data_IF_998355209910
#
_entry.id   IF_998355209910
#
_cell.length_a   1.000
_cell.length_b   1.000
_cell.length_c   1.000
_cell.angle_alpha   90.00
_cell.angle_beta   90.00
_cell.angle_gamma   90.00
#
_symmetry.space_group_name_H-M   'P 1'
#
loop_
_entity.id
_entity.type
_entity.pdbx_description
1 polymer ?
#
# COMPACT_ATOMS: atom_id res chain seq x y z
N UNK A 1 12.81 41.19 -29.46
CA UNK A 1 12.43 42.61 -28.53
C UNK A 1 11.41 42.81 -28.18
N UNK A 2 10.73 41.74 -26.75
CA UNK A 2 8.95 42.27 -26.68
C UNK A 2 8.90 41.55 -25.31
N UNK A 3 9.52 41.84 -24.25
CA UNK A 3 9.25 41.48 -23.23
C UNK A 3 8.85 42.44 -21.89
N UNK A 4 8.56 43.13 -21.75
CA UNK A 4 8.31 44.32 -20.89
C UNK A 4 7.18 45.02 -21.53
N UNK A 5 5.94 45.64 -20.43
CA UNK A 5 5.16 46.58 -21.08
C UNK A 5 5.79 47.88 -20.28
N UNK A 6 5.93 49.20 -21.05
CA UNK A 6 6.98 50.51 -20.36
C UNK A 6 5.41 51.28 -20.16
N UNK A 7 5.46 51.99 -18.93
CA UNK A 7 4.66 52.90 -18.35
C UNK A 7 5.30 54.09 -17.90
N UNK A 8 4.64 55.29 -18.09
CA UNK A 8 5.31 56.83 -16.86
C UNK A 8 3.97 56.89 -15.81
N UNK A 9 4.38 57.09 -14.34
CA UNK A 9 5.69 56.85 -13.91
C UNK A 9 5.09 55.83 -12.29
N UNK A 10 5.79 55.44 -11.44
CA UNK A 10 7.01 54.96 -11.21
C UNK A 10 7.05 53.57 -10.14
N UNK A 11 7.41 52.29 -10.31
CA UNK A 11 7.66 51.11 -9.63
C UNK A 11 8.82 51.46 -8.92
N UNK A 12 9.10 51.66 -7.21
CA UNK A 12 9.97 51.82 -6.55
C UNK A 12 10.48 50.42 -5.70
N UNK A 13 11.28 50.68 -5.07
CA UNK A 13 12.11 49.51 -4.46
C UNK A 13 11.08 49.28 -3.37
N UNK A 14 10.74 47.70 -3.91
CA UNK A 14 9.04 47.35 -2.52
C UNK A 14 8.10 47.01 -3.75
N UNK A 15 8.24 47.79 -4.49
CA UNK A 15 6.69 47.20 -5.55
C UNK A 15 7.12 46.18 -6.45
N UNK A 16 8.69 45.43 -6.32
CA UNK A 16 9.26 44.36 -7.17
C UNK A 16 7.83 43.52 -7.14
N UNK A 17 7.28 42.74 -7.88
CA UNK A 17 6.77 41.55 -7.70
C UNK A 17 4.95 41.83 -7.77
N UNK A 18 4.84 43.53 -7.35
CA UNK A 18 3.68 44.08 -7.61
C UNK A 18 2.72 43.38 -9.03
N UNK A 19 1.04 43.72 -8.94
CA UNK A 19 0.44 43.64 -10.36
C UNK A 19 0.60 45.11 -10.85
N UNK A 20 0.34 45.17 -12.12
CA UNK A 20 0.10 46.22 -13.14
C UNK A 20 -1.23 46.05 -13.70
N UNK A 21 -2.17 46.62 -12.65
CA UNK A 21 -3.28 46.15 -12.40
C UNK A 21 -4.36 47.37 -14.14
N UNK A 22 -5.11 46.62 -14.80
CA UNK A 22 -5.38 47.46 -16.24
C UNK A 22 -6.89 47.96 -15.38
N UNK A 23 -7.44 49.16 -16.51
CA UNK A 23 -9.27 49.60 -16.06
C UNK A 23 -9.83 48.58 -15.93
N UNK A 24 -10.04 47.56 -16.18
CA UNK A 24 -11.05 46.65 -16.13
C UNK A 24 -10.58 45.38 -14.91
N UNK A 25 -10.18 45.92 -14.26
CA UNK A 25 -9.55 44.85 -12.95
C UNK A 25 -8.42 43.77 -13.27
N UNK A 26 -7.84 43.65 -14.46
CA UNK A 26 -7.06 42.60 -14.66
C UNK A 26 -5.65 42.91 -14.55
N UNK A 27 -4.65 41.84 -13.71
CA UNK A 27 -3.57 42.07 -14.07
C UNK A 27 -3.11 41.46 -15.54
N UNK A 28 -2.07 43.39 -15.91
CA UNK A 28 -1.63 42.66 -17.15
C UNK A 28 0.10 42.96 -17.47
N UNK A 29 0.57 42.94 -16.06
CA UNK A 29 2.05 42.49 -15.74
C UNK A 29 2.10 42.45 -14.44
N UNK A 30 3.55 42.08 -14.34
CA UNK A 30 4.58 42.30 -13.24
C UNK A 30 5.43 42.94 -12.69
N UNK A 31 5.59 44.18 -11.82
CA UNK A 31 6.38 45.07 -11.40
C UNK A 31 7.97 44.69 -11.41
N UNK A 32 8.44 44.70 -12.04
CA UNK A 32 10.21 44.87 -12.36
C UNK A 32 11.42 45.43 -12.06
N UNK A 33 11.46 46.35 -12.67
CA UNK A 33 12.19 47.33 -12.61
C UNK A 33 12.27 48.76 -13.37
N UNK A 34 13.04 50.29 -13.19
CA UNK A 34 12.80 51.40 -13.74
C UNK A 34 13.94 51.26 -14.62
N UNK A 35 13.86 52.21 -15.75
CA UNK A 35 15.08 52.57 -16.76
C UNK A 35 14.95 53.91 -16.97
N UNK A 36 15.80 54.02 -17.56
CA UNK A 36 16.44 55.50 -18.17
C UNK A 36 16.34 55.53 -20.04
N UNK A 37 14.97 56.11 -20.82
CA UNK A 37 14.54 56.27 -21.80
C UNK A 37 15.84 56.87 -22.56
N UNK A 38 16.64 57.62 -22.03
CA UNK A 38 17.84 58.09 -22.88
C UNK A 38 19.09 57.83 -22.61
N UNK A 39 19.40 56.31 -21.73
CA UNK A 39 20.18 55.60 -21.34
C UNK A 39 21.89 56.59 -21.10
N UNK A 40 21.34 57.84 -20.57
CA UNK A 40 22.59 58.53 -19.72
C UNK A 40 22.36 59.13 -18.33
N UNK A 41 21.34 59.38 -18.27
CA UNK A 41 20.07 59.97 -16.61
C UNK A 41 19.78 58.66 -15.91
N UNK A 42 20.57 58.91 -14.74
CA UNK A 42 20.28 57.58 -13.71
C UNK A 42 18.89 57.52 -13.13
N UNK A 43 17.92 56.78 -13.43
CA UNK A 43 16.54 56.84 -13.14
C UNK A 43 16.40 56.44 -11.98
N UNK A 44 15.33 57.26 -11.09
CA UNK A 44 15.05 57.65 -9.96
C UNK A 44 13.30 57.43 -9.91
N UNK A 45 13.67 56.54 -8.12
CA UNK A 45 12.21 56.49 -8.07
C UNK A 45 11.36 57.83 -7.74
N UNK A 46 10.35 57.72 -8.63
CA UNK A 46 9.00 59.24 -8.49
C UNK A 46 9.37 59.52 -9.91
N UNK A 47 10.14 59.36 -10.61
CA UNK A 47 10.21 60.30 -11.97
C UNK A 47 10.78 59.69 -13.12
N UNK A 48 11.46 58.16 -12.96
CA UNK A 48 11.78 57.30 -14.14
C UNK A 48 10.12 56.61 -14.34
N UNK A 49 10.09 56.20 -15.74
CA UNK A 49 9.46 55.08 -15.94
C UNK A 49 9.47 53.43 -15.39
N UNK A 50 9.01 53.27 -15.38
CA UNK A 50 8.67 51.17 -15.07
C UNK A 50 8.86 50.55 -16.12
N UNK A 51 9.71 49.81 -15.76
CA UNK A 51 9.28 48.42 -16.40
C UNK A 51 8.66 47.02 -16.16
N UNK A 52 7.74 46.27 -16.64
CA UNK A 52 6.73 45.21 -15.96
C UNK A 52 6.94 43.88 -17.15
N UNK A 53 7.25 43.02 -16.67
CA UNK A 53 6.86 41.82 -17.04
C UNK A 53 5.48 41.94 -17.58
N UNK A 54 5.01 41.55 -18.89
CA UNK A 54 3.69 41.39 -19.54
C UNK A 54 2.95 39.68 -19.16
N UNK A 55 2.40 39.74 -18.32
CA UNK A 55 1.58 38.23 -18.18
C UNK A 55 1.53 37.40 -18.75
N UNK A 56 0.93 38.01 -19.84
CA UNK A 56 0.38 37.15 -21.30
C UNK A 56 1.02 36.17 -21.74
N UNK A 57 2.52 36.36 -21.93
CA UNK A 57 3.05 35.47 -22.24
C UNK A 57 3.50 34.27 -21.56
N UNK A 58 3.29 34.15 -19.86
CA UNK A 58 3.07 33.47 -19.01
C UNK A 58 1.84 32.76 -18.33
N UNK A 59 0.53 33.15 -19.36
CA UNK A 59 -0.55 32.52 -18.64
C UNK A 59 -0.20 31.43 -18.78
N UNK A 60 0.16 30.26 -19.87
CA UNK A 60 0.25 29.13 -19.84
C UNK A 60 1.21 28.77 -19.12
N UNK A 61 2.18 29.42 -18.63
CA UNK A 61 2.77 28.81 -17.34
C UNK A 61 1.82 29.06 -15.24
N UNK A 62 1.46 30.38 -15.57
CA UNK A 62 0.98 30.20 -14.86
C UNK A 62 -0.31 29.58 -14.34
N UNK A 63 -0.90 28.35 -15.96
CA UNK A 63 -2.04 27.84 -15.79
C UNK A 63 -1.37 26.29 -15.28
N UNK A 64 -0.08 26.10 -16.36
CA UNK A 64 0.36 25.10 -15.91
C UNK A 64 0.48 24.88 -14.62
N UNK A 65 1.48 25.46 -13.48
CA UNK A 65 1.62 25.75 -11.76
C UNK A 65 0.51 25.49 -11.31
N UNK A 66 -0.83 26.24 -11.87
CA UNK A 66 -2.22 25.97 -10.98
C UNK A 66 -3.17 24.84 -11.16
N UNK A 67 -2.65 24.15 -12.66
CA UNK A 67 -3.00 22.94 -12.77
C UNK A 67 -2.25 21.94 -11.41
N UNK A 68 -0.69 21.91 -11.55
CA UNK A 68 -0.02 20.82 -11.12
C UNK A 68 -0.47 20.91 -9.57
N UNK A 69 -1.11 22.40 -9.10
CA UNK A 69 -1.29 22.80 -7.69
C UNK A 69 -2.68 22.23 -7.03
N UNK A 70 -3.17 20.95 -8.47
CA UNK A 70 -4.87 21.37 -8.08
C UNK A 70 -5.83 22.18 -7.72
N UNK A 71 -5.47 23.67 -8.31
CA UNK A 71 -6.46 24.89 -8.86
C UNK A 71 -6.74 24.57 -10.28
N UNK A 72 -8.10 24.45 -10.31
CA UNK A 72 -9.33 24.69 -11.64
C UNK A 72 -8.73 25.73 -12.69
N UNK A 73 -7.97 25.44 -13.57
CA UNK A 73 -7.56 26.52 -14.72
C UNK A 73 -9.40 26.70 -16.08
N UNK A 74 -10.47 27.44 -15.76
CA UNK A 74 -10.91 27.65 -16.51
C UNK A 74 -10.63 27.46 -18.57
N UNK A 75 -10.87 26.44 -18.90
CA UNK A 75 -11.04 26.50 -20.55
C UNK A 75 -11.97 26.99 -20.82
N UNK A 76 -12.03 27.59 -22.25
CA UNK A 76 -13.22 27.99 -23.08
C UNK A 76 -14.22 26.73 -23.52
N UNK A 77 -13.54 25.68 -23.51
CA UNK A 77 -14.41 24.05 -23.64
C UNK A 77 -14.45 23.28 -22.53
N UNK A 78 -15.40 22.44 -22.17
CA UNK A 78 -15.56 21.56 -21.64
C UNK A 78 -15.02 20.12 -22.62
N UNK A 79 -13.85 19.04 -22.29
CA UNK A 79 -12.97 18.02 -23.04
C UNK A 79 -13.30 17.22 -21.81
N UNK A 80 -14.03 15.88 -22.62
CA UNK A 80 -14.10 14.58 -22.04
C UNK A 80 -12.70 14.09 -21.04
N UNK A 81 -12.02 14.43 -20.34
CA UNK A 81 -10.50 14.31 -20.19
C UNK A 81 -10.48 13.70 -18.45
N UNK A 82 -11.13 13.81 -17.35
CA UNK A 82 -11.33 13.81 -15.88
C UNK A 82 -11.24 14.37 -15.33
N UNK A 83 -10.85 16.28 -16.02
CA UNK A 83 -10.37 17.22 -15.04
C UNK A 83 -11.81 18.14 -14.93
N UNK A 84 -12.00 19.21 -14.30
CA UNK A 84 -13.29 20.14 -14.23
C UNK A 84 -12.32 21.53 -15.30
N UNK A 85 -12.79 21.71 -16.72
CA UNK A 85 -12.69 22.39 -17.35
C UNK A 85 -12.98 23.91 -17.86
N UNK A 86 -14.05 23.88 -16.90
CA UNK A 86 -15.15 25.21 -16.60
C UNK A 86 -15.21 25.62 -14.70
N UNK A 87 -14.40 24.84 -14.51
CA UNK A 87 -14.59 25.25 -12.88
C UNK A 87 -16.08 25.58 -12.25
N UNK A 88 -16.98 24.54 -12.75
CA UNK A 88 -18.44 24.92 -11.90
C UNK A 88 -18.44 23.21 -10.68
N UNK A 89 -17.70 23.08 -10.59
CA UNK A 89 -17.63 22.00 -9.52
C UNK A 89 -18.66 20.23 -10.24
N UNK A 90 -18.25 20.16 -11.49
CA UNK A 90 -18.42 19.05 -12.13
C UNK A 90 -17.88 18.98 -13.03
N UNK A 91 -17.41 17.43 -13.29
CA UNK A 91 -16.12 16.70 -13.87
C UNK A 91 -16.51 16.61 -15.48
N UNK A 92 -16.58 16.56 -16.23
CA UNK A 92 -16.52 16.19 -17.69
C UNK A 92 -18.23 16.14 -17.76
N UNK A 93 -19.17 17.30 -17.55
CA UNK A 93 -20.42 17.25 -17.67
C UNK A 93 -20.97 17.10 -19.43
N UNK A 94 -22.30 16.27 -19.75
CA UNK A 94 -22.06 15.81 -21.01
C UNK A 94 -21.57 15.10 -21.41
N UNK A 95 -20.39 14.52 -21.10
CA UNK A 95 -19.66 13.56 -21.20
C UNK A 95 -20.70 11.89 -21.48
N UNK A 96 -20.37 11.13 -21.79
CA UNK A 96 -21.19 9.66 -21.76
C UNK A 96 -20.63 9.30 -20.63
N UNK A 97 -21.47 9.26 -19.71
CA UNK A 97 -20.85 7.98 -17.63
C UNK A 97 -20.54 7.01 -17.84
N UNK A 98 -19.21 6.64 -16.75
CA UNK A 98 -19.20 4.92 -16.94
C UNK A 98 -20.30 4.46 -17.01
N UNK A 99 -19.50 3.08 -17.57
CA UNK A 99 -20.22 1.75 -17.93
C UNK A 99 -21.64 1.78 -19.07
N UNK A 100 -21.35 3.08 -20.00
CA UNK A 100 -22.30 3.60 -20.94
C UNK A 100 -21.74 3.02 -21.99
N UNK A 101 -22.42 2.51 -23.58
CA UNK A 101 -21.24 2.34 -24.37
C UNK A 101 -20.69 3.10 -24.90
N UNK A 102 -19.74 3.46 -26.11
CA UNK A 102 -18.84 3.89 -26.73
C UNK A 102 -17.82 4.16 -27.67
N UNK A 103 -17.99 4.74 -28.68
CA UNK A 103 -17.21 4.55 -29.84
C UNK A 103 -15.68 5.47 -28.92
N UNK A 104 -15.00 6.43 -28.71
CA UNK A 104 -14.09 6.53 -28.96
C UNK A 104 -13.78 7.64 -27.48
N UNK A 105 -12.50 7.24 -26.40
CA UNK A 105 -12.00 7.85 -25.14
C UNK A 105 -12.87 9.61 -25.43
N UNK A 106 -12.25 10.56 -26.53
CA UNK A 106 -13.49 11.72 -26.35
C UNK A 106 -14.52 12.35 -25.93
N UNK A 107 -15.31 10.93 -25.94
CA UNK A 107 -16.73 11.22 -25.13
C UNK A 107 -17.39 10.51 -24.13
N UNK A 108 -16.36 10.14 -23.38
CA UNK A 108 -16.39 9.22 -21.97
C UNK A 108 -15.31 10.38 -20.58
N UNK A 109 -16.54 10.07 -19.91
CA UNK A 109 -15.75 10.56 -18.24
C UNK A 109 -14.59 9.76 -17.86
N UNK A 110 -13.71 11.07 -17.68
CA UNK A 110 -12.01 10.26 -17.99
C UNK A 110 -11.46 9.81 -18.97
N UNK A 111 -12.16 9.97 -20.38
CA UNK A 111 -11.16 9.97 -21.19
C UNK A 111 -10.90 8.59 -21.83
N UNK A 112 -11.63 7.58 -21.39
CA UNK A 112 -11.18 6.32 -21.69
C UNK A 112 -12.29 5.54 -21.77
N UNK A 113 -12.52 4.85 -23.01
CA UNK A 113 -13.42 3.87 -23.96
C UNK A 113 -12.79 2.32 -24.22
N UNK A 114 -12.81 1.48 -23.52
CA UNK A 114 -12.40 0.13 -23.40
C UNK A 114 -13.51 -0.77 -23.58
N UNK A 115 -12.58 -2.15 -24.31
CA UNK A 115 -13.17 -3.01 -24.15
C UNK A 115 -13.10 -3.99 -23.12
N UNK A 116 -14.40 -4.17 -22.22
CA UNK A 116 -14.62 -4.71 -21.14
C UNK A 116 -15.08 -6.19 -21.26
N UNK A 117 -15.59 -7.07 -20.09
CA UNK A 117 -16.16 -8.22 -19.86
C UNK A 117 -17.95 -7.89 -20.32
N UNK A 118 -18.64 -6.34 -19.79
CA UNK A 118 -19.41 -6.23 -20.80
C UNK A 118 -19.56 -5.26 -21.59
N UNK A 119 -18.50 -5.33 -22.27
CA UNK A 119 -18.63 -4.93 -23.89
C UNK A 119 -17.86 -3.70 -23.66
N UNK A 120 -17.62 -3.04 -25.37
CA UNK A 120 -17.39 -2.18 -25.17
C UNK A 120 -17.85 -0.52 -24.26
N UNK A 121 -17.29 -0.07 -23.22
CA UNK A 121 -17.92 0.76 -22.25
C UNK A 121 -16.62 2.17 -21.71
N UNK A 122 -17.15 3.16 -21.58
CA UNK A 122 -16.84 3.98 -21.21
C UNK A 122 -16.23 3.74 -19.35
N UNK A 123 -14.86 4.34 -19.22
CA UNK A 123 -14.16 3.31 -17.87
C UNK A 123 -13.17 4.13 -17.45
N UNK A 124 -12.89 3.85 -16.14
CA UNK A 124 -11.79 4.40 -15.64
C UNK A 124 -10.89 3.21 -15.60
N UNK A 125 -9.21 3.31 -15.56
CA UNK A 125 -8.16 2.51 -15.26
C UNK A 125 -8.10 2.36 -13.29
N UNK A 126 -7.99 1.07 -12.97
CA UNK A 126 -8.01 0.87 -11.84
C UNK A 126 -6.62 -0.29 -11.27
N UNK A 127 -6.64 -0.48 -10.28
CA UNK A 127 -6.02 -1.58 -9.65
C UNK A 127 -6.67 -2.76 -9.43
N UNK A 128 -6.88 -4.06 -10.44
CA UNK A 128 -7.40 -5.08 -10.27
C UNK A 128 -7.34 -6.17 -9.30
N UNK A 129 -6.31 -5.78 -8.54
CA UNK A 129 -5.60 -6.53 -7.07
C UNK A 129 -6.03 -5.82 -5.96
N UNK A 130 -7.01 -5.05 -5.97
CA UNK A 130 -7.83 -3.82 -5.26
C UNK A 130 -9.25 -3.25 -5.35
N UNK A 131 -10.00 -4.69 -5.85
CA UNK A 131 -11.25 -4.25 -6.49
C UNK A 131 -12.00 -3.63 -5.91
N UNK A 132 -12.55 -3.37 -5.00
CA UNK A 132 -12.92 -2.05 -3.76
C UNK A 132 -12.84 -0.96 -3.68
N UNK A 133 -11.20 -0.57 -4.25
CA UNK A 133 -10.76 0.83 -4.12
C UNK A 133 -10.37 1.30 -5.71
N UNK A 134 -10.03 2.70 -6.23
CA UNK A 134 -10.09 3.23 -6.98
C UNK A 134 -10.96 3.54 -7.98
N UNK A 135 -12.02 3.01 -8.40
CA UNK A 135 -13.56 3.48 -8.63
C UNK A 135 -14.36 4.08 -7.92
N UNK A 136 -15.34 5.45 -8.60
CA UNK A 136 -16.75 5.77 -8.02
C UNK A 136 -17.03 5.42 -7.31
N UNK A 137 -17.76 5.39 -6.29
CA UNK A 137 -19.44 5.12 -5.60
C UNK A 137 -20.31 4.28 -7.26
N UNK A 138 -20.57 3.17 -6.86
CA UNK A 138 -21.16 2.47 -7.37
C UNK A 138 -20.70 1.47 -8.28
N UNK A 139 -19.38 1.43 -8.30
CA UNK A 139 -18.04 1.11 -9.44
C UNK A 139 -17.35 -0.08 -8.34
N UNK A 140 -16.91 -0.84 -9.11
CA UNK A 140 -15.57 -1.66 -8.64
C UNK A 140 -14.46 -2.08 -9.99
N UNK A 141 -13.57 -2.19 -9.42
CA UNK A 141 -12.49 -2.95 -10.15
C UNK A 141 -12.26 -4.24 -10.79
N UNK A 142 -13.20 -4.51 -11.67
CA UNK A 142 -13.19 -5.62 -12.74
C UNK A 142 -12.09 -5.63 -14.25
N UNK A 143 -11.84 -7.34 -14.14
CA UNK A 143 -10.57 -7.70 -14.97
C UNK A 143 -10.75 -7.99 -16.08
N UNK A 144 -9.58 -7.82 -16.81
CA UNK A 144 -9.67 -8.47 -18.10
C UNK A 144 -7.78 -9.01 -18.16
N UNK A 145 -7.44 -10.15 -17.59
CA UNK A 145 -5.74 -10.94 -17.64
C UNK A 145 -5.48 -9.49 -16.16
N UNK A 146 -4.63 -8.83 -15.87
CA UNK A 146 -4.18 -7.88 -15.14
C UNK A 146 -4.33 -6.74 -15.28
N UNK A 147 -4.99 -6.44 -16.16
CA UNK A 147 -5.91 -4.84 -16.63
C UNK A 147 -7.33 -4.70 -16.28
N UNK A 148 -7.16 -3.72 -14.99
CA UNK A 148 -8.25 -3.18 -14.76
C UNK A 148 -9.35 -2.22 -15.44
N UNK A 149 -10.61 -2.46 -14.40
CA UNK A 149 -11.70 -1.70 -15.25
C UNK A 149 -12.39 -1.18 -14.50
N UNK A 150 -12.88 0.11 -13.97
CA UNK A 150 -14.25 0.00 -13.24
C UNK A 150 -15.16 -0.16 -14.15
N UNK A 151 -16.56 -1.49 -13.54
CA UNK A 151 -17.53 -1.93 -14.28
C UNK A 151 -18.81 -1.79 -13.18
N UNK A 152 -19.87 -1.26 -13.71
CA UNK A 152 -20.72 -1.51 -12.56
C UNK A 152 -21.33 -2.01 -11.77
N UNK A 153 -21.29 -1.95 -10.41
CA UNK A 153 -21.21 -2.92 -9.65
C UNK A 153 -21.04 -2.78 -7.59
N UNK A 154 -21.80 -3.09 -6.97
CA UNK A 154 -21.34 -3.11 -5.73
C UNK A 154 -20.92 -4.06 -5.16
N UNK A 155 -20.07 -3.97 -4.02
CA UNK A 155 -19.53 -5.53 -3.06
C UNK A 155 -20.60 -6.80 -3.03
N UNK A 156 -20.67 -7.96 -3.19
CA UNK A 156 -21.42 -9.00 -2.33
C UNK A 156 -21.09 -9.73 -1.20
N UNK A 157 -21.75 -10.39 -0.90
CA UNK A 157 -21.64 -11.38 0.88
C UNK A 157 -21.24 -12.01 0.84
N UNK A 158 -20.66 -12.58 -0.42
CA UNK A 158 -20.22 -14.33 -0.93
C UNK A 158 -18.50 -14.06 -0.27
N UNK A 159 -18.50 -14.75 0.46
CA UNK A 159 -17.08 -14.82 1.16
C UNK A 159 -16.01 -15.92 0.87
N UNK A 160 -14.51 -16.04 0.83
CA UNK A 160 -13.96 -17.02 0.06
C UNK A 160 -14.39 -18.35 0.42
N UNK A 161 -14.35 -19.06 -1.30
CA UNK A 161 -14.43 -19.98 -1.48
C UNK A 161 -16.08 -21.06 -2.05
N UNK A 162 -17.23 -19.35 -1.34
CA UNK A 162 -17.98 -19.51 -1.87
C UNK A 162 -18.50 -19.11 -3.37
N UNK A 163 -19.27 -20.41 -3.49
CA UNK A 163 -19.79 -20.23 -4.81
C UNK A 163 -20.53 -18.81 -5.51
N UNK A 164 -20.09 -18.51 -6.81
CA UNK A 164 -20.38 -17.34 -7.25
C UNK A 164 -20.49 -17.28 -8.90
N UNK A 165 -21.56 -16.30 -9.42
CA UNK A 165 -21.82 -16.45 -10.82
C UNK A 165 -20.91 -14.99 -11.37
N UNK A 166 -20.98 -14.21 -10.75
CA UNK A 166 -20.18 -12.90 -10.57
C UNK A 166 -19.73 -12.25 -9.68
N UNK A 167 -18.54 -11.22 -10.06
CA UNK A 167 -17.57 -10.94 -9.26
C UNK A 167 -18.23 -10.12 -8.04
N UNK A 168 -19.40 -9.96 -8.22
CA UNK A 168 -20.41 -9.25 -7.34
C UNK A 168 -21.25 -9.92 -6.60
N UNK A 169 -20.75 -10.98 -6.35
CA UNK A 169 -21.40 -12.04 -5.61
C UNK A 169 -20.37 -11.98 -4.55
N UNK A 170 -19.02 -11.64 -4.55
CA UNK A 170 -18.20 -11.86 -3.35
C UNK A 170 -17.96 -10.15 -2.95
N UNK A 171 -17.65 -10.79 -1.41
CA UNK A 171 -16.94 -9.60 -0.41
C UNK A 171 -15.61 -9.33 -1.14
N UNK A 172 -14.90 -9.91 -1.92
CA UNK A 172 -13.51 -10.02 -2.54
C UNK A 172 -13.78 -9.63 -3.98
N UNK A 173 -14.94 -9.37 -4.39
CA UNK A 173 -15.04 -8.48 -6.01
C UNK A 173 -14.41 -9.38 -6.91
N UNK A 174 -14.25 -10.73 -6.71
CA UNK A 174 -14.01 -11.12 -7.50
C UNK A 174 -14.14 -12.89 -7.83
N UNK A 175 -14.83 -13.20 -8.52
CA UNK A 175 -15.33 -14.37 -8.60
C UNK A 175 -14.34 -15.11 -9.96
N UNK A 176 -14.03 -16.09 -9.79
CA UNK A 176 -13.35 -17.13 -10.32
C UNK A 176 -12.89 -18.42 -10.28
N UNK A 177 -13.08 -19.26 -11.28
CA UNK A 177 -12.44 -20.80 -11.35
C UNK A 177 -11.37 -20.40 -11.70
N UNK A 178 -10.54 -21.15 -10.49
CA UNK A 178 -8.72 -21.11 -10.56
C UNK A 178 -8.24 -22.36 -11.50
N UNK A 179 -9.18 -23.44 -11.65
CA UNK A 179 -8.97 -24.24 -12.85
C UNK A 179 -9.16 -25.41 -12.50
N UNK A 180 -10.17 -25.81 -11.31
CA UNK A 180 -10.59 -27.43 -10.99
C UNK A 180 -11.76 -27.31 -11.30
N UNK A 181 -12.60 -26.27 -11.99
CA UNK A 181 -14.05 -26.65 -12.81
C UNK A 181 -14.92 -25.77 -11.97
N UNK A 182 -14.85 -25.08 -11.04
CA UNK A 182 -15.21 -24.53 -9.78
C UNK A 182 -15.35 -22.92 -9.95
N UNK A 183 -16.52 -21.93 -10.18
CA UNK A 183 -16.03 -20.88 -10.01
C UNK A 183 -16.43 -20.35 -8.64
N UNK A 184 -15.29 -19.66 -7.99
CA UNK A 184 -16.13 -19.41 -6.54
C UNK A 184 -15.38 -17.74 -6.35
N UNK A 185 -15.41 -17.43 -5.44
CA UNK A 185 -14.99 -16.18 -4.49
C UNK A 185 -13.50 -16.43 -3.86
N UNK A 186 -12.53 -15.60 -4.37
CA UNK A 186 -11.73 -15.72 -3.86
C UNK A 186 -10.63 -14.29 -4.00
N UNK A 187 -9.43 -13.98 -3.14
CA UNK A 187 -8.93 -12.65 -3.16
C UNK A 187 -7.71 -12.81 -4.60
N UNK A 188 -7.86 -11.59 -5.29
CA UNK A 188 -7.63 -11.39 -6.18
C UNK A 188 -5.78 -11.77 -5.88
N UNK A 189 -4.72 -12.26 -7.09
CA UNK A 189 -3.32 -12.29 -6.82
C UNK A 189 -2.66 -11.63 -7.74
N UNK A 190 -1.36 -11.94 -7.94
CA UNK A 190 -0.58 -11.63 -9.00
C UNK A 190 0.73 -12.72 -8.41
N UNK A 191 1.14 -13.71 -9.33
CA UNK A 191 2.29 -14.27 -9.52
C UNK A 191 3.20 -13.60 -8.75
N UNK A 192 4.47 -14.18 -7.47
CA UNK A 192 5.39 -13.17 -7.26
C UNK A 192 5.36 -12.54 -6.86
N UNK A 193 4.38 -12.03 -6.05
CA UNK A 193 3.77 -10.84 -5.62
C UNK A 193 3.53 -10.76 -3.93
N UNK A 194 3.67 -12.35 -3.21
CA UNK A 194 3.85 -12.61 -1.98
C UNK A 194 2.19 -11.72 -1.51
N UNK A 195 1.18 -12.37 -2.36
CA UNK A 195 -0.45 -11.41 -1.89
C UNK A 195 -1.28 -12.50 -1.13
N UNK A 196 -0.68 -13.74 -1.50
CA UNK A 196 -1.68 -14.92 -0.99
C UNK A 196 -1.04 -14.65 1.23
N UNK A 197 -2.43 -15.10 1.80
CA UNK A 197 -2.01 -15.29 3.04
C UNK A 197 -1.67 -16.62 3.89
N UNK A 198 -1.64 -16.92 4.56
CA UNK A 198 -0.72 -18.39 5.07
C UNK A 198 -1.25 -19.32 4.59
N UNK A 199 -0.83 -20.37 4.41
CA UNK A 199 -1.45 -21.47 3.00
C UNK A 199 -2.22 -21.37 1.86
N UNK A 200 -1.84 -19.99 1.63
CA UNK A 200 -2.35 -20.17 0.39
C UNK A 200 -1.51 -19.66 -0.66
N UNK A 201 -2.02 -20.09 -2.20
CA UNK A 201 -0.76 -20.28 -3.36
C UNK A 201 -1.83 -18.72 -4.46
N UNK A 202 -0.94 -18.25 -5.06
CA UNK A 202 -1.50 -17.71 -6.48
C UNK A 202 -1.85 -18.65 -7.28
N UNK A 203 -3.09 -19.01 -7.71
CA UNK A 203 -3.48 -19.98 -8.70
C UNK A 203 -3.04 -19.12 -10.60
N UNK A 204 -1.63 -18.79 -10.25
CA UNK A 204 -0.87 -18.07 -12.14
C UNK A 204 0.03 -18.67 -12.54
N UNK A 205 0.04 -18.20 -13.85
CA UNK A 205 1.66 -18.19 -14.17
C UNK A 205 2.76 -17.16 -13.94
N UNK A 206 3.85 -16.91 -13.81
CA UNK A 206 4.96 -15.45 -13.31
C UNK A 206 4.20 -14.66 -13.83
N UNK A 207 4.35 -13.65 -13.06
CA UNK A 207 3.77 -11.81 -13.53
C UNK A 207 2.57 -11.88 -14.04
N UNK A 208 1.59 -13.46 -13.89
CA UNK A 208 0.21 -13.15 -14.58
C UNK A 208 -0.63 -12.74 -13.14
N UNK A 209 -2.18 -12.82 -13.32
CA UNK A 209 -3.22 -12.12 -12.32
C UNK A 209 -3.96 -13.44 -12.51
N UNK A 210 -4.26 -14.23 -10.80
CA UNK A 210 -4.64 -14.88 -10.64
C UNK A 210 -5.79 -14.94 -9.53
N UNK A 211 -5.60 -15.88 -8.51
CA UNK A 211 -6.33 -16.11 -7.35
C UNK A 211 -5.51 -16.79 -5.75
N UNK A 212 -6.19 -16.01 -4.98
CA UNK A 212 -5.29 -17.15 -3.47
C UNK A 212 -6.59 -18.16 -3.54
N UNK A 213 -5.80 -19.52 -3.68
CA UNK A 213 -6.03 -20.84 -3.57
C UNK A 213 -5.57 -21.38 -2.19
N UNK A 214 -5.89 -22.27 -1.39
CA UNK A 214 -5.58 -22.97 -1.00
C UNK A 214 -4.16 -24.44 -1.16
N UNK A 215 -3.20 -23.91 -0.92
CA UNK A 215 -2.17 -24.65 -1.70
C UNK A 215 -2.16 -25.94 -1.95
N UNK A 216 -3.43 -26.93 -1.55
CA UNK A 216 -3.05 -28.46 -2.09
C UNK A 216 -4.18 -28.78 -3.27
N UNK A 217 -4.45 -27.42 -3.93
CA UNK A 217 -5.79 -26.81 -4.87
C UNK A 217 -4.53 -26.84 -6.48
N UNK A 218 -2.91 -26.09 -6.13
CA UNK A 218 -2.63 -26.07 -7.18
C UNK A 218 -1.30 -26.97 -7.08
N UNK A 219 -1.05 -27.53 -8.99
CA UNK A 219 -0.70 -28.43 -9.34
C UNK A 219 1.21 -27.56 -9.56
N UNK A 220 2.00 -28.04 -9.22
CA UNK A 220 3.42 -26.80 -10.13
C UNK A 220 4.01 -26.29 -8.82
N UNK A 221 5.18 -25.59 -9.57
CA UNK A 221 6.31 -24.47 -8.66
C UNK A 221 5.50 -23.40 -7.88
N UNK A 222 5.81 -23.14 -6.52
CA UNK A 222 5.65 -21.80 -6.28
C UNK A 222 6.17 -20.73 -5.96
N UNK A 223 5.55 -19.43 -5.95
CA UNK A 223 6.16 -18.37 -6.66
C UNK A 223 6.66 -17.47 -5.49
N UNK A 224 7.33 -16.40 -5.52
CA UNK A 224 8.13 -15.97 -4.36
C UNK A 224 7.09 -15.92 -3.31
N UNK A 225 7.65 -15.84 -1.96
CA UNK A 225 7.28 -15.57 -1.04
C UNK A 225 5.62 -16.75 -0.54
N UNK A 226 5.33 -17.72 -1.26
CA UNK A 226 4.64 -18.44 -1.43
C UNK A 226 5.14 -19.54 0.21
N UNK A 227 4.46 -20.47 0.53
CA UNK A 227 4.71 -21.75 1.73
C UNK A 227 5.69 -22.65 0.97
N UNK A 228 6.32 -23.12 1.30
CA UNK A 228 7.53 -24.24 1.48
C UNK A 228 7.93 -25.47 2.18
N UNK A 229 8.18 -26.65 1.23
CA UNK A 229 8.39 -27.25 2.43
C UNK A 229 10.23 -27.97 1.86
N UNK A 230 9.99 -28.10 0.59
CA UNK A 230 11.48 -28.08 0.11
C UNK A 230 11.69 -27.48 -1.58
N UNK A 231 12.61 -27.28 -1.91
CA UNK A 231 13.69 -26.46 -3.04
C UNK A 231 12.70 -27.14 -4.32
N UNK A 232 12.12 -27.92 -4.28
CA UNK A 232 12.15 -28.48 -5.59
C UNK A 232 10.06 -28.08 -5.86
N UNK A 233 9.84 -27.61 -4.20
CA UNK A 233 8.19 -27.09 -4.55
C UNK A 233 8.17 -25.33 -5.21
N UNK A 234 9.27 -25.06 -4.92
CA UNK A 234 10.03 -23.50 -5.46
C UNK A 234 10.10 -23.36 -6.90
N UNK A 235 9.53 -21.96 -7.48
CA UNK A 235 9.73 -22.27 -9.27
C UNK A 235 11.05 -22.09 -9.35
N UNK A 236 11.60 -22.02 -10.72
CA UNK A 236 12.84 -22.08 -11.19
C UNK A 236 14.09 -22.23 -10.11
N UNK A 237 14.64 -21.36 -10.33
CA UNK A 237 16.00 -21.49 -9.02
C UNK A 237 15.83 -20.61 -7.77
N UNK A 238 14.74 -20.89 -7.28
CA UNK A 238 14.34 -20.64 -5.97
C UNK A 238 14.25 -21.71 -4.67
N UNK A 239 14.21 -21.13 -3.57
CA UNK A 239 15.33 -22.11 -2.56
C UNK A 239 13.85 -21.61 -1.59
N UNK A 240 13.59 -22.93 -0.90
CA UNK A 240 12.96 -22.67 0.11
C UNK A 240 13.30 -22.27 1.26
N UNK A 241 13.34 -20.98 2.14
CA UNK A 241 14.11 -20.73 3.06
C UNK A 241 12.54 -20.44 4.08
N UNK A 242 13.52 -20.59 5.13
CA UNK A 242 12.89 -21.04 7.00
C UNK A 242 13.00 -19.57 7.97
N UNK A 243 12.36 -18.60 7.89
CA UNK A 243 12.71 -17.45 8.72
C UNK A 243 11.43 -17.33 9.42
N UNK A 244 12.34 -16.73 11.18
CA UNK A 244 11.15 -17.17 12.13
C UNK A 244 9.94 -18.12 12.66
N UNK A 245 10.33 -19.57 11.91
CA UNK A 245 9.23 -20.74 11.58
C UNK A 245 8.34 -20.70 10.56
N UNK A 246 8.60 -19.73 9.73
CA UNK A 246 7.99 -19.42 8.85
C UNK A 246 8.76 -20.27 7.50
N UNK A 247 8.02 -20.83 6.33
CA UNK A 247 9.22 -21.36 5.49
C UNK A 247 8.16 -20.81 4.04
N UNK A 248 9.26 -20.30 3.30
CA UNK A 248 8.50 -19.66 1.61
C UNK A 248 9.74 -19.89 0.98
N UNK A 249 9.21 -20.02 -0.19
CA UNK A 249 9.73 -19.26 -1.38
C UNK A 249 11.02 -18.33 -1.13
N UNK A 250 12.07 -18.12 -2.32
CA UNK A 250 12.88 -17.18 -1.70
C UNK A 250 13.63 -17.16 -3.45
N UNK A 251 13.54 -16.06 -3.73
CA UNK A 251 14.66 -15.84 -4.79
C UNK A 251 15.87 -15.10 -4.59
N UNK A 252 17.30 -15.17 -4.80
CA UNK A 252 18.19 -14.56 -5.35
C UNK A 252 18.13 -12.83 -5.24
N UNK A 253 19.17 -12.18 -4.37
CA UNK A 253 19.42 -10.84 -4.66
C UNK A 253 20.83 -10.23 -4.01
N UNK A 254 21.12 -8.93 -4.93
CA UNK A 254 22.11 -8.69 -4.27
C UNK A 254 21.40 -7.28 -3.81
N UNK A 255 20.98 -6.75 -3.58
CA UNK A 255 19.78 -5.57 -3.17
C UNK A 255 18.57 -5.08 -3.08
N UNK A 256 18.15 -4.80 -2.02
CA UNK A 256 16.58 -4.45 -2.30
C UNK A 256 15.30 -4.21 -3.51
N UNK A 257 16.29 -3.28 -4.34
CA UNK A 257 15.37 -3.48 -5.62
C UNK A 257 15.46 -4.05 -6.13
N UNK A 258 16.09 -5.36 -6.02
CA UNK A 258 16.17 -6.81 -7.03
C UNK A 258 15.13 -8.00 -6.45
N UNK A 259 13.65 -6.98 -5.23
CA UNK A 259 13.21 -7.52 -4.75
C UNK A 259 11.72 -6.53 -5.40
N UNK A 260 10.37 -7.24 -5.62
CA UNK A 260 8.88 -7.05 -5.89
C UNK A 260 8.94 -6.45 -4.63
N UNK A 261 7.95 -5.56 -4.89
CA UNK A 261 6.98 -4.58 -3.47
C UNK A 261 6.64 -5.71 -2.71
N UNK A 262 7.18 -5.25 -1.29
CA UNK A 262 6.45 -5.96 -0.40
C UNK A 262 7.62 -6.91 0.02
N UNK A 263 8.74 -7.16 -0.65
CA UNK A 263 10.17 -8.05 -0.26
C UNK A 263 11.13 -7.30 0.11
N UNK A 264 12.58 -7.70 1.07
CA UNK A 264 13.40 -6.94 0.95
C UNK A 264 14.67 -8.15 0.65
N UNK A 265 15.35 -7.72 0.39
CA UNK A 265 16.78 -8.39 0.08
C UNK A 265 17.76 -8.31 1.75
N UNK A 266 17.66 -9.63 2.52
CA UNK A 266 18.14 -10.16 3.45
C UNK A 266 19.13 -11.64 3.53
N UNK A 267 20.28 -11.56 3.26
CA UNK A 267 20.63 -12.99 3.59
C UNK A 267 21.27 -13.19 1.82
N UNK A 268 21.05 -12.79 1.33
CA UNK A 268 20.74 -12.90 -0.49
C UNK A 268 19.87 -13.31 -1.15
N UNK A 269 18.62 -13.28 -0.18
CA UNK A 269 17.56 -13.70 -1.02
C UNK A 269 16.55 -13.00 -0.63
N UNK A 270 15.47 -12.41 -1.79
CA UNK A 270 14.51 -12.16 -1.19
C UNK A 270 13.28 -12.41 -0.81
N UNK A 271 13.01 -12.27 0.81
CA UNK A 271 12.08 -12.54 1.38
C UNK A 271 11.07 -11.75 1.78
N UNK A 272 10.29 -11.83 2.36
CA UNK A 272 8.64 -10.57 2.41
C UNK A 272 9.38 -9.43 4.06
N UNK A 273 9.44 -8.38 3.58
CA UNK A 273 9.43 -7.56 4.78
C UNK A 273 8.32 -7.86 5.54
N UNK A 274 8.96 -8.19 7.08
CA UNK A 274 8.22 -8.56 8.14
C UNK A 274 8.83 -7.08 9.10
N UNK A 275 9.30 -6.17 8.73
CA UNK A 275 10.09 -5.12 9.15
C UNK A 275 8.60 -4.10 10.41
N UNK A 276 9.00 -4.16 11.31
CA UNK A 276 7.96 -3.64 12.52
C UNK A 276 8.43 -2.12 13.30
N UNK A 277 7.40 -1.28 12.97
CA UNK A 277 7.86 -0.12 13.87
C UNK A 277 7.47 -0.50 15.74
N UNK A 278 7.50 1.02 16.43
CA UNK A 278 7.45 0.24 17.82
C UNK A 278 6.79 0.12 18.37
N UNK A 279 6.64 -1.36 19.04
CA UNK A 279 5.66 -1.84 19.52
C UNK A 279 5.57 -3.38 18.65
N UNK A 280 5.85 -3.59 17.46
CA UNK A 280 5.65 -5.08 16.91
C UNK A 280 6.81 -5.44 17.67
N UNK A 281 6.61 -7.47 17.43
CA UNK A 281 7.11 -8.20 18.02
C UNK A 281 8.82 -8.69 17.17
N UNK A 282 9.76 -9.01 17.10
CA UNK A 282 11.41 -9.23 16.53
C UNK A 282 11.68 -10.29 16.86
N UNK A 283 12.83 -11.12 16.14
CA UNK A 283 13.72 -11.79 17.14
C UNK A 283 15.41 -10.97 16.65
N UNK A 284 15.21 -10.37 16.12
CA UNK A 284 16.73 -9.57 16.05
C UNK A 284 16.54 -7.86 15.86
N UNK A 285 17.59 -7.15 15.38
CA UNK A 285 17.58 -5.57 15.16
C UNK A 285 17.05 -5.42 13.80
N UNK A 286 17.29 -5.95 12.99
CA UNK A 286 16.68 -5.71 11.52
C UNK A 286 15.05 -5.91 11.19
N UNK A 287 14.25 -6.82 12.00
CA UNK A 287 12.90 -7.12 12.07
C UNK A 287 12.12 -5.34 12.50
N UNK A 288 13.27 -4.36 13.18
CA UNK A 288 12.57 -3.09 13.59
C UNK A 288 12.82 -2.34 12.66
N UNK A 289 12.97 -2.07 11.89
CA UNK A 289 13.80 -1.04 10.66
C UNK A 289 15.15 -0.26 10.95
N UNK A 290 14.80 0.83 11.31
CA UNK A 290 15.94 1.91 12.48
C UNK A 290 16.00 1.89 13.54
N UNK A 291 14.99 0.65 14.26
CA UNK A 291 14.69 0.60 15.60
C UNK A 291 15.94 -0.52 16.52
N UNK A 292 15.10 -1.12 17.76
CA UNK A 292 16.16 -1.83 18.07
C UNK A 292 15.17 -2.66 18.88
N UNK A 293 15.39 -3.92 18.82
CA UNK A 293 14.65 -4.82 19.60
C UNK A 293 15.13 -5.08 20.70
N UNK A 294 13.87 -4.16 21.28
CA UNK A 294 14.77 -4.54 23.34
C UNK A 294 13.80 -5.97 23.46
N UNK A 295 14.67 -6.19 24.32
CA UNK A 295 13.78 -7.41 25.56
C UNK A 295 13.46 -6.83 26.96
N UNK A 296 12.67 -7.96 27.61
CA UNK A 296 12.76 -7.86 28.64
C UNK A 296 11.93 -9.17 29.21
N UNK A 297 13.03 -9.99 29.84
CA UNK A 297 12.92 -11.38 29.85
C UNK A 297 12.62 -11.89 29.00
N UNK A 298 11.55 -12.74 28.60
CA UNK A 298 11.27 -13.87 27.47
C UNK A 298 10.41 -12.81 26.07
N UNK A 299 10.06 -11.71 26.84
CA UNK A 299 9.22 -10.66 25.78
C UNK A 299 10.36 -9.89 24.56
N UNK A 300 10.34 -9.85 23.66
CA UNK A 300 10.78 -9.07 22.83
C UNK A 300 9.69 -8.16 21.94
N UNK A 301 10.21 -6.72 21.85
CA UNK A 301 9.76 -5.95 20.80
C UNK A 301 10.75 -4.84 20.82
N UNK A 302 10.02 -4.40 18.97
CA UNK A 302 10.61 -2.94 18.37
C UNK A 302 10.60 -1.62 18.91
N UNK A 303 11.43 -1.04 19.71
CA UNK A 303 12.06 0.23 20.46
C UNK A 303 12.32 0.80 19.42
N UNK A 304 11.97 2.72 19.79
CA UNK A 304 12.92 3.48 19.85
C UNK A 304 13.05 4.16 21.06
N UNK A 305 14.92 5.28 20.89
CA UNK A 305 14.81 5.67 21.70
C UNK A 305 13.63 6.97 22.31
N UNK A 306 13.89 7.32 23.65
CA UNK A 306 12.81 8.67 23.86
C UNK A 306 13.46 9.52 25.23
N UNK A 307 12.86 10.46 25.05
CA UNK A 307 13.19 11.76 26.51
C UNK A 307 12.26 12.10 27.46
N UNK A 308 10.91 11.39 26.52
CA UNK A 308 9.59 11.61 27.47
C UNK A 308 8.59 10.70 26.95
N UNK A 309 7.35 10.68 27.52
CA UNK A 309 6.09 9.79 27.49
C UNK A 309 5.48 10.17 25.99
N UNK A 310 5.40 11.78 25.20
CA UNK A 310 5.29 12.13 24.41
C UNK A 310 5.56 11.47 23.17
N UNK A 311 7.04 11.22 23.13
CA UNK A 311 7.97 10.43 22.57
C UNK A 311 7.54 9.21 21.50
N UNK A 312 6.89 8.40 22.61
CA UNK A 312 6.25 6.86 22.45
C UNK A 312 4.79 6.89 21.67
N UNK A 313 4.65 6.16 20.79
CA UNK A 313 3.12 5.81 20.78
C UNK A 313 2.33 5.53 21.82
N UNK A 314 0.67 5.59 21.45
CA UNK A 314 -0.04 5.06 22.54
C UNK A 314 0.02 3.55 22.87
N UNK A 315 -0.01 3.01 24.06
CA UNK A 315 0.47 1.75 24.57
C UNK A 315 1.87 2.01 25.31
N UNK A 316 2.70 2.84 25.39
CA UNK A 316 3.76 2.62 25.47
C UNK A 316 4.90 4.06 26.38
N UNK A 317 4.98 3.39 27.06
CA UNK A 317 5.60 4.45 28.61
C UNK A 317 7.15 4.38 28.40
N UNK A 318 8.06 5.81 28.12
CA UNK A 318 9.31 6.03 27.92
C UNK A 318 9.84 5.62 29.30
N UNK A 319 10.60 4.49 29.53
CA UNK A 319 11.01 3.64 30.39
C UNK A 319 12.70 3.06 30.48
N UNK A 320 13.29 3.61 31.56
CA UNK A 320 15.03 3.35 31.93
C UNK A 320 15.15 1.91 30.90
N UNK A 321 16.27 1.74 29.94
CA UNK A 321 16.72 0.53 29.56
C UNK A 321 18.14 0.82 30.21
N UNK A 322 18.81 0.23 31.34
CA UNK A 322 20.39 0.74 31.31
C UNK A 322 20.34 2.16 31.53
N UNK A 323 21.60 2.41 30.88
CA UNK A 323 21.83 4.47 30.86
C UNK A 323 21.07 4.41 29.30
N UNK A 324 20.26 4.29 28.59
CA UNK A 324 19.19 4.88 27.64
C UNK A 324 17.79 4.72 28.21
N UNK A 325 17.00 5.46 27.69
CA UNK A 325 15.31 5.48 27.67
C UNK A 325 14.79 4.81 26.39
N UNK A 326 13.81 4.46 26.68
CA UNK A 326 12.85 3.22 25.29
C UNK A 326 11.62 3.46 25.54
N UNK A 327 10.87 3.69 24.47
CA UNK A 327 9.30 3.12 24.63
C UNK A 327 9.32 1.49 25.12
N UNK A 328 8.80 1.14 26.09
CA UNK A 328 8.32 0.27 26.72
C UNK A 328 7.00 0.25 26.68
N UNK A 329 6.28 -1.10 26.49
CA UNK A 329 4.78 -1.13 26.30
C UNK A 329 4.22 -1.22 27.44
N UNK A 330 3.17 -0.84 28.02
CA UNK A 330 2.38 -0.27 29.20
C UNK A 330 1.30 -1.46 29.02
N UNK A 331 0.98 -2.82 27.70
CA UNK A 331 -0.05 -3.78 27.93
C UNK A 331 0.40 -5.17 27.05
N UNK A 332 -0.31 -5.80 27.00
CA UNK A 332 0.30 -6.92 26.22
C UNK A 332 0.54 -7.03 24.88
N UNK A 333 1.54 -7.41 24.14
CA UNK A 333 1.75 -7.60 22.86
C UNK A 333 0.99 -8.92 22.06
N UNK A 334 1.17 -8.78 20.70
CA UNK A 334 1.40 -9.48 19.71
C UNK A 334 1.22 -11.10 20.09
N UNK A 335 0.56 -12.14 20.05
CA UNK A 335 1.18 -13.52 20.54
C UNK A 335 0.65 -13.36 22.12
N UNK A 336 0.62 -12.68 22.86
CA UNK A 336 0.40 -12.43 24.28
C UNK A 336 -0.81 -13.01 24.73
N UNK A 337 -1.38 -13.56 25.74
CA UNK A 337 -2.97 -13.62 26.03
C UNK A 337 -3.46 -12.55 26.43
N UNK A 338 -4.60 -12.93 26.50
CA UNK A 338 -5.12 -11.11 26.46
C UNK A 338 -7.25 -11.94 26.99
N UNK A 339 -8.01 -11.39 27.99
CA UNK A 339 -9.29 -11.30 28.50
C UNK A 339 -9.74 -10.31 27.30
N UNK A 340 -9.68 -9.49 26.81
CA UNK A 340 -10.72 -8.39 26.16
C UNK A 340 -9.32 -7.28 25.55
N UNK A 341 -9.87 -7.01 24.60
CA UNK A 341 -9.28 -5.60 23.67
C UNK A 341 -8.31 -4.67 24.42
N UNK A 342 -8.51 -4.04 25.43
CA UNK A 342 -7.99 -3.38 26.02
C UNK A 342 -6.95 -3.52 26.92
N UNK A 343 -6.65 -5.09 26.87
CA UNK A 343 -5.29 -5.67 27.69
C UNK A 343 -4.79 -5.43 26.42
N UNK A 344 -4.53 -5.41 25.04
CA UNK A 344 -3.24 -5.71 24.01
C UNK A 344 -3.30 -4.52 23.39
N UNK A 345 -2.01 -3.77 23.34
CA UNK A 345 -1.30 -2.58 22.79
C UNK A 345 -1.79 -2.39 21.46
N UNK A 346 -2.18 -3.52 20.70
CA UNK A 346 -3.26 -3.56 19.01
C UNK A 346 -5.03 -3.22 19.33
N UNK A 347 -5.52 -3.11 20.27
CA UNK A 347 -6.33 -3.02 21.25
C UNK A 347 -7.34 -4.36 20.37
N UNK A 348 -7.02 -5.55 20.20
CA UNK A 348 -7.11 -6.36 19.21
C UNK A 348 -7.36 -7.90 20.02
N UNK A 349 -7.72 -8.68 20.65
CA UNK A 349 -7.76 -9.52 21.69
C UNK A 349 -8.46 -10.53 20.74
N UNK A 350 -8.47 -11.29 19.95
CA UNK A 350 -8.61 -12.57 18.84
C UNK A 350 -8.47 -13.95 19.82
N UNK A 351 -9.76 -14.67 19.73
CA UNK A 351 -9.51 -15.96 20.01
C UNK A 351 -9.55 -17.15 18.83
N UNK A 352 -7.96 -18.15 19.21
CA UNK A 352 -7.60 -18.68 18.48
C UNK A 352 -8.20 -20.20 17.99
N UNK A 353 -8.14 -20.81 16.97
CA UNK A 353 -8.70 -21.91 17.55
C UNK A 353 -7.72 -23.17 17.77
N UNK A 354 -8.61 -23.42 18.76
CA UNK A 354 -7.97 -24.03 20.31
C UNK A 354 -8.30 -23.06 21.79
N UNK A 355 -9.22 -21.89 21.70
CA UNK A 355 -9.66 -21.58 23.04
C UNK A 355 -9.08 -20.52 23.78
N UNK A 356 -7.86 -20.31 23.29
CA UNK A 356 -6.41 -19.25 23.88
C UNK A 356 -7.03 -17.87 22.89
N UNK A 357 -7.46 -16.88 23.91
CA UNK A 357 -7.72 -15.49 23.60
C UNK A 357 -6.00 -15.30 23.19
N UNK A 358 -5.20 -14.47 22.41
CA UNK A 358 -4.53 -13.75 22.23
C UNK A 358 -4.65 -12.38 21.36
N UNK A 359 -3.28 -11.30 21.98
CA UNK A 359 -3.41 -10.20 21.32
C UNK A 359 -2.86 -10.18 19.60
N UNK A 360 -3.44 -9.56 18.81
CA UNK A 360 -3.28 -9.65 17.86
C UNK A 360 -3.51 -8.50 16.97
N UNK A 361 -3.20 -8.56 15.27
CA UNK A 361 -3.42 -7.39 14.05
C UNK A 361 -4.26 -7.86 13.47
N UNK A 362 -5.05 -6.63 12.56
CA UNK A 362 -5.50 -6.95 11.71
C UNK A 362 -4.46 -7.05 10.27
N UNK A 363 -4.62 -8.12 9.30
CA UNK A 363 -3.52 -8.24 8.20
C UNK A 363 -4.30 -8.75 7.14
N UNK A 364 -3.23 -8.21 5.88
CA UNK A 364 -3.74 -8.70 4.59
C UNK A 364 -2.15 -9.10 3.87
N UNK A 365 -2.34 -8.74 2.40
CA UNK A 365 -1.04 -8.70 1.46
C UNK A 365 0.04 -7.47 1.84
N UNK A 366 -0.67 -6.23 2.09
CA UNK A 366 0.14 -4.98 2.23
C UNK A 366 0.80 -4.95 3.50
N UNK A 367 0.01 -5.55 4.89
CA UNK A 367 0.15 -5.71 6.04
C UNK A 367 0.49 -6.67 6.49
N UNK A 368 1.64 -7.02 6.76
CA UNK A 368 2.33 -8.28 7.05
C UNK A 368 2.63 -8.09 8.48
N UNK A 369 2.30 -9.54 8.73
CA UNK A 369 2.73 -9.98 10.43
C UNK A 369 3.90 -9.83 10.44
N UNK A 370 4.71 -9.22 12.07
CA UNK A 370 5.43 -9.74 12.73
C UNK A 370 6.31 -11.06 12.56
N UNK A 371 8.02 -10.96 12.72
CA UNK A 371 8.17 -12.47 12.20
C UNK A 371 7.89 -13.16 13.38
N UNK A 372 7.80 -14.45 13.09
CA UNK A 372 6.83 -15.47 13.92
C UNK A 372 5.58 -15.50 14.25
N UNK A 373 4.87 -15.03 12.96
CA UNK A 373 3.28 -14.80 13.18
C UNK A 373 3.02 -14.70 11.64
N UNK A 374 1.52 -15.52 11.15
CA UNK A 374 1.41 -15.72 9.97
C UNK A 374 -0.03 -15.41 10.07
N UNK A 375 -0.44 -14.03 8.68
CA UNK A 375 -1.64 -13.75 8.36
C UNK A 375 -2.88 -14.78 7.80
N UNK A 376 -3.71 -14.85 9.04
CA UNK A 376 -4.39 -16.49 8.48
C UNK A 376 -5.93 -15.55 9.02
N UNK A 377 -6.54 -16.22 8.13
CA UNK A 377 -8.34 -16.16 7.94
C UNK A 377 -9.22 -16.74 8.84
N UNK A 378 -10.08 -15.79 9.95
CA UNK A 378 -10.18 -16.34 10.94
C UNK A 378 -11.58 -16.42 10.31
N UNK A 379 -12.40 -17.73 10.58
CA UNK A 379 -13.34 -18.43 10.45
C UNK A 379 -14.01 -17.63 9.13
N UNK A 380 -15.40 -17.67 8.83
CA UNK A 380 -16.22 -17.02 7.62
C UNK A 380 -16.00 -15.74 7.35
N UNK A 381 -15.15 -15.22 7.99
CA UNK A 381 -15.27 -13.35 7.70
C UNK A 381 -13.63 -13.32 6.85
N UNK A 382 -14.11 -12.22 6.13
CA UNK A 382 -13.02 -11.38 5.26
C UNK A 382 -11.87 -11.00 5.85
N UNK A 383 -12.14 -10.83 7.22
CA UNK A 383 -10.82 -10.42 8.30
C UNK A 383 -10.07 -11.07 8.52
N UNK A 384 -8.40 -11.20 8.01
CA UNK A 384 -7.43 -12.01 8.80
C UNK A 384 -6.58 -11.27 9.82
N UNK A 385 -6.16 -12.26 10.43
CA UNK A 385 -5.17 -11.81 11.79
C UNK A 385 -4.19 -12.35 11.71
N UNK A 386 -3.14 -11.56 12.31
CA UNK A 386 -1.65 -12.65 12.80
C UNK A 386 -2.21 -13.32 13.77
N UNK A 387 -1.76 -15.04 13.61
CA UNK A 387 -1.17 -15.65 14.68
C UNK A 387 -0.20 -16.27 14.56
N UNK A 388 0.04 -17.15 15.97
CA UNK A 388 1.90 -17.47 15.84
C UNK A 388 2.01 -18.29 14.79
N UNK A 389 2.94 -18.16 14.44
CA UNK A 389 3.00 -19.41 13.50
C UNK A 389 3.42 -20.99 13.41
N UNK A 390 2.77 -21.89 12.98
CA UNK A 390 2.73 -23.07 13.77
C UNK A 390 4.57 -23.75 13.44
N UNK A 391 5.08 -24.46 14.83
CA UNK A 391 6.76 -24.56 14.03
C UNK A 391 5.81 -25.93 13.25
N UNK A 392 6.60 -25.90 11.59
CA UNK A 392 6.56 -27.13 10.92
C UNK A 392 7.06 -28.26 11.70
N UNK A 393 6.36 -29.06 12.44
CA UNK A 393 6.49 -30.62 12.95
C UNK A 393 7.60 -31.19 11.81
N UNK A 394 9.25 -30.79 11.96
CA UNK A 394 9.70 -31.62 11.30
C UNK A 394 9.43 -33.24 11.45
N UNK A 395 8.84 -34.00 10.67
CA UNK A 395 8.61 -35.48 10.74
C UNK A 395 9.66 -36.56 10.55
N UNK A 396 11.05 -35.99 11.66
CA UNK A 396 11.98 -36.89 12.16
C UNK A 396 10.87 -37.74 12.94
N UNK A 397 10.61 -38.50 12.59
CA UNK A 397 10.61 -39.93 13.60
C UNK A 397 11.69 -40.63 14.37
N UNK A 398 11.79 -39.87 15.63
CA UNK A 398 12.66 -39.87 16.65
C UNK A 398 11.88 -40.81 17.71
N UNK A 399 11.86 -42.47 17.42
CA UNK A 399 11.37 -43.41 18.30
C UNK A 399 12.22 -43.47 19.87
N UNK A 400 11.76 -42.43 20.62
CA UNK A 400 12.54 -42.67 21.71
C UNK A 400 12.24 -43.84 22.36
N UNK A 401 13.01 -44.84 22.28
CA UNK A 401 13.17 -46.47 23.18
C UNK A 401 13.42 -45.83 24.49
N UNK A 402 13.24 -45.54 25.22
CA UNK A 402 13.00 -45.25 26.98
C UNK A 402 14.08 -46.98 27.04
N UNK A 403 15.18 -46.59 27.30
CA UNK A 403 16.04 -47.59 27.75
C UNK A 403 15.96 -47.55 29.01
N UNK A 404 15.64 -47.96 30.33
CA UNK A 404 15.83 -47.87 31.52
C UNK A 404 16.65 -48.48 32.00
N UNK A 405 17.59 -47.56 32.82
CA UNK A 405 18.36 -47.82 33.64
C UNK A 405 17.68 -48.12 35.06
N UNK A 406 17.77 -49.30 35.21
CA UNK A 406 17.57 -49.36 37.05
C UNK A 406 18.81 -49.41 37.71
N UNK A 407 19.03 -48.46 38.49
CA UNK A 407 20.16 -48.42 39.55
C UNK A 407 19.25 -48.88 40.94
N UNK A 408 19.15 -49.90 41.27
CA UNK A 408 18.54 -50.67 42.81
C UNK A 408 19.74 -50.71 43.60
N UNK A 409 19.64 -49.79 44.57
CA UNK A 409 20.82 -49.55 45.76
C UNK A 409 20.33 -50.99 46.66
N UNK A 410 21.53 -51.20 46.84
CA UNK A 410 21.88 -52.26 48.57
C UNK A 410 20.95 -51.23 49.45
N UNK A 411 20.49 -51.59 50.58
CA UNK A 411 20.37 -51.65 52.15
C UNK A 411 20.54 -52.73 52.80
N UNK A 412 22.14 -52.66 54.09
CA UNK A 412 21.87 -53.51 54.94
C UNK A 412 21.27 -53.82 55.81
N UNK A 413 21.15 -54.74 56.12
CA UNK A 413 20.90 -54.83 57.83
C UNK A 413 20.85 -56.74 57.77
#
# INVERSE_FOLDING_TARGET
MGGFIFVPPSVCSGDSGGPLIGADGLVYGVASFIYSPDGRTEPRCGTAPGAYNEIFRFVDFIDGVLAETGTCVPDAVEECNGEDDDCDDAVDEGCTPLGEPCASGDECVGGLCDDTPIGRVCTSACDPLRPAQGCSPGFYCGRQGCNGFCLPGERGEGLNDAACAADTDCASLHCVDPGDGRARCLDPCRADAGLCLAGEVCAAAAGQCGACVPRGLVVGARGLGEPCEDDEECRGDFVCHESAGISACASACEADDDCGDGFECRDALCIRDRRQGVGGTCVVNEDCGDGICAAAGDRRWCTAPCSGADDCPAGFDCTPAGAAMVCAPTGALEGERCEGNADCVTNLCAALPGGESVCTSICDAANACAPGFECTRTGSSAAAVCIPATPTSTSGGGCAAASSSSSGSLPGL
#
